data_IF_989846390371
#
_entry.id   IF_989846390371
#
_cell.length_a   1.000
_cell.length_b   1.000
_cell.length_c   1.000
_cell.angle_alpha   90.00
_cell.angle_beta   90.00
_cell.angle_gamma   90.00
#
_symmetry.space_group_name_H-M   'P 1'
#
loop_
_entity.id
_entity.type
_entity.pdbx_description
1 polymer ?
#
# COMPACT_ATOMS: atom_id res chain seq x y z
N UNK A 1 4.50 -15.72 -22.99
CA UNK A 1 4.94 -16.13 -21.82
C UNK A 1 4.85 -14.73 -21.08
N UNK A 2 3.70 -14.80 -19.69
CA UNK A 2 3.48 -13.05 -19.03
C UNK A 2 5.11 -13.04 -18.01
N UNK A 3 5.60 -12.29 -18.37
CA UNK A 3 6.56 -11.82 -17.57
C UNK A 3 6.19 -11.04 -16.30
N UNK A 4 6.43 -12.00 -15.10
CA UNK A 4 6.49 -11.29 -13.52
C UNK A 4 6.78 -10.06 -13.69
N UNK A 5 6.12 -9.42 -13.02
CA UNK A 5 6.39 -8.12 -13.10
C UNK A 5 6.72 -8.47 -11.37
N UNK A 6 8.27 -7.66 -11.50
CA UNK A 6 9.14 -6.85 -10.56
C UNK A 6 8.59 -6.50 -9.90
N UNK A 7 7.81 -6.48 -8.45
CA UNK A 7 6.84 -5.84 -7.33
C UNK A 7 8.23 -4.75 -6.33
N UNK A 8 8.38 -3.69 -6.73
CA UNK A 8 9.74 -3.16 -5.76
C UNK A 8 8.71 -2.50 -4.38
N UNK A 9 9.76 -2.90 -3.25
CA UNK A 9 9.17 -2.23 -1.80
C UNK A 9 9.02 -0.71 -1.61
N UNK A 10 7.76 -0.10 -0.68
CA UNK A 10 7.95 1.29 -1.09
C UNK A 10 9.30 2.03 -0.39
N UNK A 11 10.31 1.09 0.78
CA UNK A 11 11.32 1.36 0.61
C UNK A 11 12.26 1.73 -0.38
N UNK A 12 12.35 1.13 -0.89
CA UNK A 12 13.27 0.88 -2.27
C UNK A 12 12.77 1.40 -3.11
N UNK A 13 11.61 1.94 -3.70
CA UNK A 13 11.28 3.19 -4.32
C UNK A 13 11.27 4.53 -3.53
N UNK A 14 11.34 4.51 -2.45
CA UNK A 14 11.88 6.34 -1.57
C UNK A 14 13.15 6.04 -1.65
N UNK A 15 14.27 5.18 -1.89
CA UNK A 15 15.66 5.25 -2.05
C UNK A 15 15.78 5.93 -3.39
N UNK A 16 15.62 5.22 -4.23
CA UNK A 16 15.83 5.38 -5.49
C UNK A 16 15.18 6.62 -6.34
N UNK A 17 14.36 6.97 -5.52
CA UNK A 17 13.66 8.67 -6.18
C UNK A 17 14.19 9.34 -5.21
N UNK A 18 14.98 9.34 -3.90
CA UNK A 18 15.83 10.09 -3.40
C UNK A 18 17.24 9.74 -4.01
N UNK A 19 17.67 9.19 -4.58
CA UNK A 19 18.82 8.99 -5.28
C UNK A 19 18.59 9.90 -6.67
N UNK A 20 18.02 9.81 -7.71
CA UNK A 20 17.17 10.79 -8.36
C UNK A 20 17.24 11.96 -7.98
N UNK A 21 16.68 12.51 -7.42
CA UNK A 21 16.47 13.47 -6.49
C UNK A 21 17.73 14.66 -6.54
N UNK A 22 18.76 14.19 -5.59
CA UNK A 22 19.89 13.92 -5.36
C UNK A 22 20.92 14.89 -6.04
N UNK A 23 20.59 14.79 -7.45
CA UNK A 23 21.37 14.73 -8.56
C UNK A 23 22.43 14.46 -8.76
N UNK A 24 23.44 13.62 -7.59
CA UNK A 24 25.41 13.77 -8.11
C UNK A 24 25.30 12.32 -9.07
N UNK A 25 24.42 11.57 -9.38
CA UNK A 25 24.36 10.90 -10.25
C UNK A 25 23.13 10.87 -11.70
N UNK A 26 23.32 10.91 -12.66
CA UNK A 26 22.09 10.48 -13.84
C UNK A 26 21.34 9.54 -13.83
N UNK A 27 20.20 9.72 -14.52
CA UNK A 27 18.64 9.20 -14.06
C UNK A 27 19.33 7.54 -15.15
N UNK A 28 20.45 7.37 -15.63
CA UNK A 28 20.74 6.21 -16.85
C UNK A 28 21.79 5.53 -15.50
N UNK A 29 22.76 6.25 -14.89
CA UNK A 29 23.70 5.88 -13.70
C UNK A 29 22.94 5.25 -12.66
N UNK A 30 21.70 5.95 -12.08
CA UNK A 30 21.07 5.31 -10.90
C UNK A 30 20.29 4.06 -11.43
N UNK A 31 19.72 3.85 -12.75
CA UNK A 31 19.19 2.49 -13.79
C UNK A 31 20.10 1.64 -13.48
N UNK A 32 20.83 1.77 -13.75
CA UNK A 32 22.13 0.78 -14.09
C UNK A 32 22.81 0.39 -12.81
N UNK A 33 22.90 1.30 -11.68
CA UNK A 33 23.46 0.75 -10.20
C UNK A 33 22.17 0.19 -9.50
N UNK A 34 20.89 0.29 -9.48
CA UNK A 34 19.52 -0.50 -8.93
C UNK A 34 19.33 -0.95 -9.84
N UNK A 35 19.86 -1.29 -10.91
CA UNK A 35 18.66 -2.17 -12.02
C UNK A 35 17.46 -2.18 -12.41
N UNK A 36 17.07 -0.42 -12.28
CA UNK A 36 15.49 0.22 -12.53
C UNK A 36 15.62 0.36 -13.79
N UNK A 37 13.98 0.52 -14.64
CA UNK A 37 14.13 1.03 -15.75
C UNK A 37 14.41 3.13 -15.70
N UNK A 38 14.96 3.21 -16.71
CA UNK A 38 14.75 4.62 -15.96
C UNK A 38 13.40 5.30 -15.93
N UNK A 39 12.50 4.97 -16.82
CA UNK A 39 10.78 5.14 -16.79
C UNK A 39 10.39 5.24 -15.34
N UNK A 40 10.90 4.15 -14.87
CA UNK A 40 10.32 3.63 -13.10
C UNK A 40 11.00 4.75 -12.31
N UNK A 41 12.08 5.31 -12.32
CA UNK A 41 12.64 6.04 -11.57
C UNK A 41 12.27 7.47 -11.75
N UNK A 42 11.99 7.98 -12.87
CA UNK A 42 11.07 8.88 -13.14
C UNK A 42 9.80 9.02 -12.41
N UNK A 43 9.32 8.28 -12.58
CA UNK A 43 7.64 8.17 -12.28
C UNK A 43 8.21 8.10 -10.49
N UNK A 44 8.92 7.15 -9.90
CA UNK A 44 8.87 7.65 -8.32
C UNK A 44 9.62 8.88 -7.87
N UNK A 45 10.53 9.05 -8.97
CA UNK A 45 11.13 10.91 -8.25
C UNK A 45 9.63 11.94 -8.31
N UNK A 46 8.62 11.64 -9.55
CA UNK A 46 7.53 12.54 -9.55
C UNK A 46 6.36 12.00 -7.97
N UNK A 47 6.61 11.02 -7.85
CA UNK A 47 5.59 10.39 -6.52
C UNK A 47 6.43 10.64 -5.07
N UNK A 48 7.62 10.70 -5.41
CA UNK A 48 8.33 11.42 -4.01
C UNK A 48 8.32 13.07 -3.57
N UNK A 49 8.13 13.59 -4.49
CA UNK A 49 8.52 14.14 -4.95
C UNK A 49 6.54 15.27 -4.40
N UNK A 50 5.58 14.51 -4.86
CA UNK A 50 4.61 15.03 -4.58
C UNK A 50 3.82 14.60 -3.58
N UNK A 51 4.59 13.65 -2.98
CA UNK A 51 4.36 13.00 -1.66
C UNK A 51 4.92 13.53 -0.16
N UNK A 52 5.91 14.69 -0.85
CA UNK A 52 7.19 15.16 -0.05
C UNK A 52 6.52 16.24 1.04
N UNK A 53 5.27 16.98 0.20
CA UNK A 53 4.52 17.98 1.28
C UNK A 53 3.29 17.21 2.46
N UNK A 54 3.45 16.40 1.75
CA UNK A 54 2.39 15.51 3.16
C UNK A 54 3.09 15.01 4.25
N UNK A 55 4.46 15.26 3.93
CA UNK A 55 5.39 14.83 5.31
C UNK A 55 5.20 15.61 5.71
N UNK A 56 5.54 16.97 5.66
CA UNK A 56 5.45 17.85 6.21
C UNK A 56 4.59 18.74 6.48
N UNK A 57 3.43 18.39 6.16
CA UNK A 57 1.72 18.74 6.39
C UNK A 57 1.03 17.94 7.34
N UNK A 58 1.65 17.00 7.45
CA UNK A 58 1.05 16.07 8.63
C UNK A 58 2.00 16.58 9.93
N UNK A 59 1.39 17.15 10.40
CA UNK A 59 2.02 17.07 11.83
C UNK A 59 0.93 15.61 12.63
N UNK A 60 2.03 14.92 12.45
CA UNK A 60 1.00 13.10 13.21
C UNK A 60 0.16 12.78 12.74
N UNK A 61 0.38 11.73 11.79
CA UNK A 61 -0.41 10.39 11.33
C UNK A 61 -0.85 10.44 9.82
N UNK A 62 -1.30 9.35 9.45
CA UNK A 62 -2.38 8.32 9.58
C UNK A 62 -1.24 6.76 9.75
N UNK A 63 -0.99 6.35 11.02
CA UNK A 63 -0.48 5.21 10.81
C UNK A 63 -1.84 4.74 11.30
N UNK A 64 -2.55 3.55 9.90
CA UNK A 64 -3.97 2.88 9.87
C UNK A 64 -4.15 2.92 8.53
N UNK A 65 -4.69 2.16 7.98
CA UNK A 65 -5.77 2.27 6.79
C UNK A 65 -6.66 3.18 7.38
N UNK A 66 -7.63 4.06 6.48
CA UNK A 66 -8.46 4.64 7.12
C UNK A 66 -9.81 2.96 7.06
N UNK A 67 -9.92 3.61 8.72
CA UNK A 67 -10.86 2.44 9.18
C UNK A 67 -12.13 2.69 8.89
N UNK A 68 -12.70 3.56 7.87
CA UNK A 68 -13.84 3.67 7.24
C UNK A 68 -14.78 2.71 7.29
N UNK A 69 -14.48 1.41 6.90
CA UNK A 69 -14.51 -0.02 6.68
C UNK A 69 -14.69 -1.00 8.32
N UNK A 70 -13.76 -0.40 8.80
CA UNK A 70 -13.10 -1.19 10.09
C UNK A 70 -14.91 -1.59 10.65
N UNK A 71 -15.14 -1.03 11.33
CA UNK A 71 -16.77 -0.61 11.88
C UNK A 71 -17.81 -1.55 11.22
N UNK A 72 -17.63 -1.36 9.94
CA UNK A 72 -18.94 -1.95 8.90
C UNK A 72 -18.30 -3.15 8.78
N UNK A 73 -17.62 -3.80 8.68
CA UNK A 73 -16.91 -4.91 8.86
C UNK A 73 -17.30 -5.91 10.01
N UNK A 74 -16.49 -5.21 11.58
CA UNK A 74 -16.85 -5.78 12.72
C UNK A 74 -18.12 -5.75 12.80
N UNK A 75 -19.59 -4.90 12.49
CA UNK A 75 -20.98 -5.02 12.51
C UNK A 75 -21.34 -6.39 11.46
N UNK A 76 -20.92 -6.05 10.55
CA UNK A 76 -21.47 -7.85 9.29
C UNK A 76 -20.70 -8.91 10.50
N UNK A 77 -19.32 -8.75 10.18
CA UNK A 77 -19.20 -10.27 11.37
C UNK A 77 -19.57 -10.68 12.58
N UNK A 78 -20.38 -9.69 13.32
CA UNK A 78 -21.86 -9.58 14.46
C UNK A 78 -22.87 -9.73 14.14
N UNK A 79 -23.73 -9.41 12.78
CA UNK A 79 -24.91 -10.23 12.40
C UNK A 79 -24.82 -11.36 11.80
N UNK A 80 -23.45 -11.72 11.17
CA UNK A 80 -23.54 -13.05 10.83
C UNK A 80 -23.34 -14.39 11.51
N UNK A 81 -22.53 -13.54 12.69
CA UNK A 81 -22.55 -14.44 13.96
C UNK A 81 -23.57 -14.94 14.51
N UNK A 82 -24.38 -14.27 14.90
CA UNK A 82 -25.79 -14.08 15.42
C UNK A 82 -27.01 -15.39 14.41
N UNK A 83 -27.08 -14.54 12.92
CA UNK A 83 -27.47 -15.72 11.97
C UNK A 83 -27.40 -16.94 12.34
N UNK A 84 -25.93 -17.10 11.94
CA UNK A 84 -25.24 -18.84 12.03
C UNK A 84 -25.79 -19.08 13.34
N UNK A 85 -25.50 -18.42 14.49
CA UNK A 85 -25.77 -19.52 15.69
C UNK A 85 -27.74 -19.16 16.00
N UNK A 86 -28.04 -18.71 15.18
CA UNK A 86 -30.07 -18.58 14.98
C UNK A 86 -30.45 -20.35 14.24
N UNK A 87 -29.67 -19.76 13.30
CA UNK A 87 -29.72 -21.31 12.34
C UNK A 87 -29.06 -22.26 12.78
N UNK A 88 -28.17 -22.22 13.31
CA UNK A 88 -27.68 -23.83 14.08
C UNK A 88 -28.93 -24.05 15.35
N UNK A 89 -29.69 -23.27 15.79
CA UNK A 89 -30.31 -23.81 17.00
C UNK A 89 -31.52 -24.21 16.44
N UNK A 90 -32.45 -23.65 15.39
CA UNK A 90 -33.52 -24.33 14.59
C UNK A 90 -33.14 -25.37 13.61
N UNK A 91 -31.91 -25.14 13.41
CA UNK A 91 -31.76 -26.94 12.90
C UNK A 91 -31.15 -27.73 13.64
N UNK A 92 -30.79 -27.32 14.87
CA UNK A 92 -30.75 -28.28 16.01
C UNK A 92 -32.20 -28.71 16.66
N UNK A 93 -33.31 -27.90 16.45
CA UNK A 93 -35.09 -28.33 16.89
C UNK A 93 -35.80 -29.29 15.78
N UNK A 94 -35.00 -29.29 14.47
CA UNK A 94 -35.59 -30.15 13.57
C UNK A 94 -34.92 -31.23 13.27
N UNK A 95 -34.18 -31.54 14.25
CA UNK A 95 -33.48 -33.04 13.83
C UNK A 95 -33.79 -33.61 15.18
#
# INVERSE_FOLDING_TARGET
>A
MATKRKTHTAAFKAQVALAAIKGDRTINQVASQYDVHPTLIHAWKKQLLAGAETVFASGVKPTGPPDDKTDELYAQIGRLKVELDWVKKKSAALG
#
